data_IF_606105586336
#
_entry.id   IF_606105586336
#
_cell.length_a   1.000
_cell.length_b   1.000
_cell.length_c   1.000
_cell.angle_alpha   90.00
_cell.angle_beta   90.00
_cell.angle_gamma   90.00
#
_symmetry.space_group_name_H-M   'P 1'
#
loop_
_entity.id
_entity.type
_entity.pdbx_description
1 polymer ?
#
# COMPACT_ATOMS: atom_id res chain seq x y z
N UNK A 1 18.53 -7.93 3.00
CA UNK A 1 18.68 -6.82 1.36
C UNK A 1 16.96 -6.57 0.83
N UNK A 2 16.51 -4.88 1.42
CA UNK A 2 15.20 -4.98 1.50
C UNK A 2 14.90 -4.67 -0.07
N UNK A 3 13.63 -4.69 -0.28
CA UNK A 3 12.24 -4.62 -1.37
C UNK A 3 12.44 -3.24 -1.81
N UNK A 4 12.75 -3.40 -2.84
CA UNK A 4 12.59 -1.14 -3.24
C UNK A 4 12.18 -1.58 -4.27
N UNK A 5 10.77 -1.06 -4.38
CA UNK A 5 9.71 -0.66 -5.01
C UNK A 5 9.98 0.85 -5.79
N UNK A 6 9.91 0.84 -7.76
CA UNK A 6 10.10 1.78 -8.05
C UNK A 6 8.70 2.07 -8.92
N UNK A 7 8.81 3.32 -8.38
CA UNK A 7 7.57 3.50 -9.15
C UNK A 7 7.24 4.77 -10.01
N UNK A 8 6.92 4.37 -11.33
CA UNK A 8 6.96 5.44 -12.04
C UNK A 8 6.27 6.65 -11.54
N UNK A 9 7.03 8.30 -11.55
CA UNK A 9 6.27 9.64 -11.17
C UNK A 9 4.88 9.64 -11.71
N UNK A 10 4.21 9.73 -12.61
CA UNK A 10 2.65 9.50 -13.40
C UNK A 10 1.73 8.04 -12.81
N UNK A 11 2.61 7.60 -11.84
CA UNK A 11 1.85 6.70 -11.26
C UNK A 11 0.55 7.18 -10.12
N UNK A 12 -0.38 6.61 -10.27
CA UNK A 12 -1.29 6.68 -9.23
C UNK A 12 -2.54 5.95 -9.11
N UNK A 13 -2.79 5.19 -7.41
CA UNK A 13 -3.32 3.92 -7.61
C UNK A 13 -2.98 3.17 -6.54
N UNK A 14 -3.91 1.76 -6.34
CA UNK A 14 -3.32 0.96 -5.59
C UNK A 14 -2.05 -0.39 -6.52
N UNK A 15 -1.36 -0.12 -5.59
CA UNK A 15 -0.17 -1.57 -5.62
C UNK A 15 -0.46 -2.84 -4.94
N UNK A 16 -0.59 -3.89 -5.46
CA UNK A 16 -0.65 -5.37 -4.78
C UNK A 16 0.81 -6.04 -5.52
N UNK A 17 1.48 -6.43 -4.62
CA UNK A 17 2.76 -7.33 -4.71
C UNK A 17 2.47 -8.92 -3.97
N UNK A 18 2.16 -9.88 -5.18
CA UNK A 18 1.82 -11.21 -4.80
C UNK A 18 3.13 -11.99 -5.43
N UNK A 19 3.22 -12.96 -3.91
CA UNK A 19 4.95 -14.02 -4.02
C UNK A 19 4.02 -15.05 -4.15
N UNK A 20 5.10 -15.79 -4.92
CA UNK A 20 5.06 -17.52 -4.96
C UNK A 20 3.94 -17.60 -6.00
N UNK A 21 3.85 -16.86 -7.09
CA UNK A 21 3.29 -16.63 -7.97
C UNK A 21 3.77 -17.25 -9.52
N UNK A 22 3.15 -18.69 -9.89
CA UNK A 22 3.31 -19.21 -11.31
C UNK A 22 3.40 -17.78 -12.24
N UNK A 23 4.49 -18.19 -13.31
CA UNK A 23 4.77 -17.31 -13.98
C UNK A 23 4.81 -15.47 -13.70
N UNK A 24 5.31 -15.35 -12.30
CA UNK A 24 5.63 -14.13 -11.91
C UNK A 24 6.72 -13.74 -12.49
N UNK A 25 7.11 -12.87 -12.25
CA UNK A 25 8.66 -11.93 -12.46
C UNK A 25 9.66 -12.75 -11.10
N UNK A 26 10.90 -12.51 -11.80
CA UNK A 26 12.20 -12.54 -10.56
C UNK A 26 12.57 -10.99 -10.22
N UNK A 27 12.76 -10.72 -8.95
CA UNK A 27 13.24 -9.67 -8.79
C UNK A 27 14.76 -9.21 -9.10
N UNK A 28 14.16 -8.10 -9.64
CA UNK A 28 16.14 -7.55 -10.11
C UNK A 28 16.94 -7.28 -8.69
N UNK A 29 17.83 -8.06 -8.66
CA UNK A 29 18.73 -7.79 -7.77
C UNK A 29 19.68 -5.80 -8.29
N UNK A 30 19.55 -4.63 -7.08
CA UNK A 30 20.47 -3.44 -7.17
C UNK A 30 21.45 -3.65 -6.51
N UNK A 31 22.16 -2.38 -6.30
CA UNK A 31 22.99 -2.03 -5.54
C UNK A 31 22.35 -1.74 -4.06
N UNK A 32 21.38 -1.73 -3.55
CA UNK A 32 20.78 -1.34 -2.22
C UNK A 32 19.68 -2.20 -1.63
N UNK A 33 19.44 -2.93 -2.57
CA UNK A 33 18.04 -3.75 -2.23
C UNK A 33 18.15 -4.76 -3.57
N UNK A 34 16.71 -5.25 -3.10
CA UNK A 34 15.64 -6.15 -4.47
C UNK A 34 14.75 -5.22 -5.12
N UNK A 35 15.30 -4.95 -6.63
CA UNK A 35 14.22 -3.86 -7.00
C UNK A 35 13.01 -4.13 -7.82
N UNK A 36 12.06 -3.76 -7.64
CA UNK A 36 11.09 -4.03 -8.99
C UNK A 36 9.98 -2.74 -9.23
N UNK A 37 9.56 -2.82 -10.58
CA UNK A 37 9.36 -1.63 -11.42
C UNK A 37 7.59 -1.54 -11.06
N UNK A 38 6.79 -0.93 -10.38
CA UNK A 38 5.28 -0.69 -10.32
C UNK A 38 4.46 -0.99 -11.65
N UNK A 39 3.95 -1.87 -12.21
CA UNK A 39 3.46 -1.74 -13.82
C UNK A 39 1.95 -1.16 -13.89
N UNK A 40 1.91 -0.23 -15.27
CA UNK A 40 0.87 0.58 -15.00
C UNK A 40 -0.69 -0.06 -14.37
N UNK A 41 -0.78 -1.06 -14.12
CA UNK A 41 -1.95 -1.42 -13.53
C UNK A 41 -2.13 -1.85 -11.88
N UNK A 42 -0.38 -1.50 -11.53
CA UNK A 42 -0.05 -2.20 -10.10
C UNK A 42 0.08 -3.15 -9.37
N UNK A 43 -0.55 -4.20 -10.79
CA UNK A 43 -0.30 -5.89 -10.07
C UNK A 43 1.32 -6.26 -10.66
N UNK A 44 1.74 -6.79 -9.14
CA UNK A 44 2.97 -7.51 -9.30
C UNK A 44 2.92 -9.04 -8.59
N UNK A 45 3.58 -9.51 -9.65
CA UNK A 45 3.23 -11.16 -9.49
C UNK A 45 5.20 -11.99 -9.51
N UNK A 46 5.53 -12.13 -8.28
CA UNK A 46 6.48 -12.51 -7.74
C UNK A 46 6.75 -14.04 -7.70
N UNK A 47 7.42 -14.90 -8.75
CA UNK A 47 7.68 -16.23 -8.91
C UNK A 47 7.96 -17.20 -7.73
N UNK A 48 8.43 -16.58 -6.48
CA UNK A 48 9.59 -17.06 -5.18
C UNK A 48 9.27 -16.25 -3.91
N UNK A 49 8.88 -16.71 -2.97
CA UNK A 49 9.03 -16.11 -1.66
C UNK A 49 10.58 -15.80 -1.09
N UNK A 50 10.48 -14.43 -0.50
CA UNK A 50 11.45 -13.56 -0.33
C UNK A 50 11.34 -13.24 0.94
N UNK A 51 12.45 -13.24 1.84
CA UNK A 51 12.64 -13.14 3.03
C UNK A 51 13.38 -11.19 3.08
N UNK A 52 13.29 -10.77 3.53
CA UNK A 52 13.43 -8.58 2.96
C UNK A 52 14.07 -8.32 4.59
N UNK A 53 15.53 -7.93 4.26
CA UNK A 53 16.28 -7.58 5.89
C UNK A 53 16.26 -6.01 5.42
N UNK A 54 16.46 -5.24 6.66
CA UNK A 54 16.87 -3.58 6.66
C UNK A 54 18.62 -4.09 6.12
N UNK A 55 18.39 -3.08 5.45
CA UNK A 55 19.92 -2.99 4.51
C UNK A 55 20.51 -1.89 3.98
N UNK A 56 21.91 -1.94 3.00
CA UNK A 56 22.19 -1.27 1.93
C UNK A 56 22.40 0.36 2.67
N UNK A 57 21.63 1.03 1.70
CA UNK A 57 21.79 2.71 1.78
C UNK A 57 20.46 3.23 2.66
N UNK A 58 19.49 2.16 3.29
CA UNK A 58 18.50 2.61 3.90
C UNK A 58 18.06 1.70 5.28
N UNK A 59 19.19 2.16 6.26
CA UNK A 59 18.67 1.41 7.62
C UNK A 59 17.60 0.98 8.28
N UNK A 60 16.82 1.85 8.02
CA UNK A 60 15.74 1.88 8.92
C UNK A 60 14.37 0.85 8.13
N UNK A 61 14.43 0.67 7.20
CA UNK A 61 13.39 -0.31 6.53
C UNK A 61 13.52 -1.60 5.52
N UNK A 62 13.47 -2.13 5.74
CA UNK A 62 13.06 -3.49 5.08
C UNK A 62 12.22 -3.38 3.56
N UNK A 63 11.45 -2.66 3.58
CA UNK A 63 11.22 -2.22 2.38
C UNK A 63 11.15 -0.38 2.05
N UNK A 64 11.54 -0.16 0.59
CA UNK A 64 11.61 0.67 0.47
C UNK A 64 10.80 1.33 -1.24
N UNK A 65 10.70 2.58 -0.69
CA UNK A 65 9.59 3.31 -1.99
C UNK A 65 10.10 4.50 -2.99
N UNK A 66 10.79 4.19 -3.74
CA UNK A 66 11.44 4.98 -4.50
C UNK A 66 10.75 5.66 -5.68
N UNK A 67 10.25 7.00 -5.90
CA UNK A 67 9.49 7.62 -7.62
C UNK A 67 10.90 7.68 -8.27
N UNK A 68 10.78 7.20 -9.80
CA UNK A 68 11.25 7.09 -10.80
C UNK A 68 10.44 8.27 -11.78
N UNK A 69 11.73 9.30 -11.60
CA UNK A 69 11.16 10.51 -12.50
C UNK A 69 11.87 9.81 -14.67
N UNK A 70 11.21 10.22 -15.35
CA UNK A 70 11.55 10.18 -16.71
C UNK A 70 12.65 10.05 -16.95
N UNK A 71 13.84 10.46 -16.19
CA UNK A 71 15.26 10.91 -16.59
C UNK A 71 15.90 9.51 -15.87
N UNK A 72 14.92 8.80 -15.18
CA UNK A 72 15.59 7.47 -14.57
C UNK A 72 16.12 8.03 -12.40
N UNK A 73 15.69 9.86 -12.61
CA UNK A 73 16.22 10.01 -11.09
C UNK A 73 14.66 9.30 -9.76
N UNK A 74 16.28 9.06 -9.16
CA UNK A 74 15.01 8.35 -8.18
C UNK A 74 14.59 9.03 -6.50
N UNK A 75 13.40 9.68 -6.12
CA UNK A 75 13.36 10.08 -4.99
C UNK A 75 12.79 9.39 -3.98
N UNK A 76 13.17 9.48 -2.83
CA UNK A 76 12.75 8.71 -2.02
C UNK A 76 11.03 9.58 -1.17
N UNK A 77 9.95 8.29 -1.59
CA UNK A 77 8.78 8.80 -1.16
C UNK A 77 8.40 8.68 0.48
N UNK A 78 7.48 9.49 0.73
CA UNK A 78 7.52 9.33 2.20
C UNK A 78 5.96 8.53 2.35
N UNK A 79 6.12 7.98 3.96
CA UNK A 79 4.71 6.68 4.12
C UNK A 79 4.17 7.57 5.11
N UNK A 80 2.84 7.31 4.73
CA UNK A 80 2.07 7.70 5.79
C UNK A 80 1.40 6.34 6.69
N UNK A 81 1.36 6.78 7.84
CA UNK A 81 1.52 5.39 9.15
C UNK A 81 -0.58 5.27 9.04
N UNK A 82 -1.11 4.54 9.01
CA UNK A 82 -2.41 4.42 10.55
C UNK A 82 -2.26 4.40 11.46
N UNK A 83 -3.56 5.09 12.01
CA UNK A 83 -4.02 5.67 13.11
C UNK A 83 -3.19 4.14 14.37
N UNK A 84 -2.39 4.89 15.47
CA UNK A 84 -2.46 3.75 16.25
C UNK A 84 -2.79 4.20 17.59
N UNK A 85 -2.92 4.04 18.96
CA UNK A 85 -2.75 3.88 20.18
C UNK A 85 -1.76 4.48 20.63
N UNK A 86 -1.50 5.32 21.38
CA UNK A 86 -0.07 5.82 22.31
C UNK A 86 -0.77 6.06 24.08
N UNK A 87 -0.09 5.40 24.70
CA UNK A 87 -0.12 5.71 26.58
C UNK A 87 0.33 6.60 26.77
N UNK A 88 -0.15 7.41 27.55
CA UNK A 88 1.24 8.31 28.33
C UNK A 88 1.47 7.71 29.60
N UNK A 89 1.90 7.74 30.50
CA UNK A 89 2.67 7.77 32.08
C UNK A 89 1.67 7.77 33.26
N UNK A 90 0.62 8.71 32.73
CA UNK A 90 -1.20 8.81 33.60
C UNK A 90 -1.74 7.95 32.86
N UNK A 91 -1.57 7.08 32.46
CA UNK A 91 -2.62 6.21 31.46
C UNK A 91 -3.47 6.73 30.83
N UNK A 92 -3.04 8.23 30.42
CA UNK A 92 -4.41 8.87 28.87
C UNK A 92 -3.74 7.94 27.44
N UNK A 93 -5.04 7.61 27.06
CA UNK A 93 -4.55 7.02 25.80
C UNK A 93 -4.54 8.82 24.38
N UNK A 94 -3.98 8.69 23.87
CA UNK A 94 -3.97 9.68 22.42
C UNK A 94 -4.31 9.03 21.42
N UNK A 95 -4.86 9.25 20.02
CA UNK A 95 -4.54 8.56 18.68
C UNK A 95 -3.66 9.37 17.87
N UNK A 96 -2.93 9.03 17.12
CA UNK A 96 -1.44 9.24 16.30
C UNK A 96 -1.71 8.54 15.05
N UNK A 97 -1.15 9.67 14.21
CA UNK A 97 -1.12 9.49 12.68
C UNK A 97 0.28 9.35 12.48
N UNK A 98 0.92 9.35 11.21
CA UNK A 98 2.54 9.27 11.27
C UNK A 98 2.89 9.43 9.69
N UNK A 99 4.23 10.40 9.56
CA UNK A 99 4.97 10.37 8.20
C UNK A 99 5.85 9.34 8.65
N UNK A 100 6.30 8.50 8.20
CA UNK A 100 7.95 8.33 7.81
C UNK A 100 8.71 8.20 6.41
N UNK A 101 10.40 8.36 6.97
CA UNK A 101 10.85 8.82 5.76
C UNK A 101 11.04 7.62 5.77
N UNK A 102 12.59 7.51 4.09
CA UNK A 102 12.85 6.36 4.15
C UNK A 102 14.40 6.09 5.14
N UNK A 103 14.81 6.39 5.81
CA UNK A 103 15.71 6.64 6.81
C UNK A 103 15.04 5.96 7.89
N UNK A 104 13.41 5.47 8.36
CA UNK A 104 12.77 4.76 9.58
C UNK A 104 12.85 6.01 10.34
N UNK A 105 12.65 7.84 10.19
CA UNK A 105 12.47 8.63 10.98
C UNK A 105 10.87 8.72 11.49
N UNK A 106 10.19 8.63 12.59
CA UNK A 106 8.46 8.56 12.47
C UNK A 106 8.54 9.77 13.36
N UNK A 107 7.58 10.82 12.07
CA UNK A 107 6.57 12.03 12.79
C UNK A 107 5.44 11.56 13.38
N UNK A 108 5.67 11.55 14.82
CA UNK A 108 4.00 11.52 15.23
C UNK A 108 3.60 12.84 15.17
N UNK A 109 1.82 12.64 15.01
CA UNK A 109 0.89 13.69 14.36
C UNK A 109 -0.28 13.08 15.51
N UNK A 110 -0.58 13.63 16.55
CA UNK A 110 -2.10 13.97 16.93
C UNK A 110 -2.88 13.78 15.80
N UNK A 111 -3.98 13.02 16.37
CA UNK A 111 -5.30 13.21 15.29
C UNK A 111 -6.29 13.58 15.85
N UNK A 112 -6.77 14.54 15.49
CA UNK A 112 -8.22 15.18 16.08
C UNK A 112 -9.38 13.98 15.49
N UNK A 113 -10.27 14.00 16.86
CA UNK A 113 -11.45 13.08 16.44
C UNK A 113 -12.18 13.66 15.43
N UNK A 114 -11.75 14.63 15.03
CA UNK A 114 -12.88 15.08 13.42
C UNK A 114 -13.39 13.90 12.99
N UNK A 115 -14.55 14.14 12.59
CA UNK A 115 -15.27 13.39 11.59
C UNK A 115 -14.91 13.70 10.06
N UNK A 116 -13.81 13.14 9.74
CA UNK A 116 -12.81 13.12 8.25
C UNK A 116 -11.97 12.25 7.87
N UNK A 117 -11.11 12.53 6.97
CA UNK A 117 -10.05 11.53 6.25
C UNK A 117 -9.05 11.67 7.20
N UNK A 118 -8.76 10.29 7.23
CA UNK A 118 -7.77 9.67 8.42
C UNK A 118 -6.20 11.04 8.35
N UNK A 119 -5.96 11.20 7.01
CA UNK A 119 -4.78 12.26 7.59
C UNK A 119 -4.87 13.38 7.02
N UNK A 120 -6.25 14.12 7.62
CA UNK A 120 -6.61 15.50 7.65
C UNK A 120 -5.60 16.28 8.01
N UNK A 121 -5.23 15.74 9.53
CA UNK A 121 -4.47 16.23 10.76
C UNK A 121 -2.80 16.41 10.07
N UNK A 122 -2.26 16.01 8.58
CA UNK A 122 -1.29 16.11 8.01
C UNK A 122 -0.62 17.53 7.84
N UNK A 123 0.96 17.67 8.01
CA UNK A 123 1.02 19.29 7.84
C UNK A 123 0.67 19.52 6.14
N UNK A 124 0.43 20.51 5.89
CA UNK A 124 0.06 21.26 4.56
C UNK A 124 1.11 20.92 3.46
N UNK A 125 2.70 21.04 4.10
CA UNK A 125 3.53 20.79 3.24
C UNK A 125 3.78 19.23 2.80
N UNK A 126 3.10 18.52 3.11
CA UNK A 126 2.88 16.93 2.64
C UNK A 126 1.70 16.71 1.94
N UNK A 127 1.00 17.25 1.95
CA UNK A 127 -0.87 16.72 1.30
C UNK A 127 -0.85 17.03 0.06
N UNK A 128 -0.36 17.42 -0.80
CA UNK A 128 -0.33 17.67 -2.09
C UNK A 128 0.87 16.78 -2.73
N UNK A 129 2.15 16.26 -1.74
CA UNK A 129 3.29 15.80 -2.18
C UNK A 129 2.54 13.90 -2.60
N UNK A 130 3.28 13.15 -3.47
CA UNK A 130 2.68 11.40 -3.14
C UNK A 130 3.62 11.07 -2.23
N UNK A 131 2.99 10.37 -1.98
CA UNK A 131 3.10 9.55 -0.79
C UNK A 131 2.63 7.76 -0.87
N UNK A 132 3.51 6.89 0.16
CA UNK A 132 2.51 5.87 0.59
C UNK A 132 1.59 6.00 1.29
N UNK A 133 0.04 5.26 1.66
CA UNK A 133 -0.67 5.20 2.15
C UNK A 133 -1.27 3.98 2.20
N UNK A 134 -1.67 3.50 3.54
CA UNK A 134 -2.31 2.74 3.56
C UNK A 134 -1.27 1.16 3.93
N UNK A 135 -0.14 1.13 3.73
CA UNK A 135 0.46 -0.62 3.20
C UNK A 135 0.19 -0.67 4.53
N UNK A 136 0.21 -2.49 3.81
CA UNK A 136 -0.20 -3.35 4.88
C UNK A 136 -0.07 -4.56 3.97
N UNK A 137 -0.58 -5.95 4.77
CA UNK A 137 -0.92 -7.00 4.61
C UNK A 137 -2.04 -7.16 3.80
N UNK A 138 -2.44 -7.76 2.44
CA UNK A 138 -3.33 -8.09 1.87
C UNK A 138 -3.87 -9.17 1.79
N UNK A 139 -3.00 -10.18 2.74
CA UNK A 139 -3.69 -11.42 3.04
C UNK A 139 -5.42 -11.47 3.58
N UNK A 140 -5.78 -10.64 4.63
CA UNK A 140 -6.49 -10.63 4.90
C UNK A 140 -8.31 -9.76 4.71
N UNK A 141 -7.66 -9.34 3.15
CA UNK A 141 -8.47 -8.20 2.69
C UNK A 141 -8.91 -8.53 1.04
N UNK A 142 -7.98 -9.24 0.69
CA UNK A 142 -7.94 -8.74 -0.99
C UNK A 142 -8.84 -10.25 -1.53
N UNK A 143 -8.16 -11.45 -1.47
CA UNK A 143 -8.92 -12.54 -1.92
C UNK A 143 -9.99 -13.00 -1.42
N UNK A 144 -10.84 -13.01 0.49
CA UNK A 144 -11.80 -13.11 0.74
C UNK A 144 -12.23 -14.52 0.87
N UNK A 145 -11.28 -15.11 1.22
CA UNK A 145 -11.58 -17.05 1.41
C UNK A 145 -12.11 -17.13 2.63
N UNK A 146 -13.23 -18.31 2.86
CA UNK A 146 -14.26 -17.96 3.89
C UNK A 146 -13.34 -17.44 4.87
N UNK A 147 -13.60 -15.94 5.24
CA UNK A 147 -13.03 -14.64 5.94
C UNK A 147 -13.38 -15.02 7.75
N UNK A 148 -14.35 -15.60 7.67
CA UNK A 148 -15.01 -16.06 8.88
C UNK A 148 -14.58 -16.90 9.59
N UNK A 149 -14.12 -18.11 9.22
CA UNK A 149 -13.28 -19.12 9.43
C UNK A 149 -11.51 -18.81 9.28
N UNK A 150 -10.92 -17.84 8.43
CA UNK A 150 -9.75 -17.48 8.53
C UNK A 150 -9.29 -16.95 9.55
N UNK A 151 -10.11 -15.75 10.08
CA UNK A 151 -10.18 -14.73 11.54
C UNK A 151 -10.66 -15.25 12.36
N UNK A 152 -11.22 -16.55 12.48
CA UNK A 152 -11.19 -17.62 13.75
C UNK A 152 -10.30 -18.73 13.76
N UNK A 153 -9.29 -18.59 12.84
CA UNK A 153 -8.02 -19.09 12.87
C UNK A 153 -8.70 -21.08 12.67
N UNK A 154 -9.97 -20.91 12.43
CA UNK A 154 -10.15 -22.28 11.69
C UNK A 154 -9.26 -22.83 10.41
N UNK A 155 -9.35 -22.04 9.50
CA UNK A 155 -8.34 -22.29 8.25
C UNK A 155 -7.25 -21.86 8.03
N UNK A 156 -6.46 -22.24 7.63
CA UNK A 156 -5.25 -21.12 6.92
C UNK A 156 -4.99 -20.22 5.84
N UNK A 157 -4.40 -19.23 5.50
CA UNK A 157 -4.20 -18.83 4.47
C UNK A 157 -3.99 -20.00 2.79
N UNK A 158 -3.08 -21.06 3.20
CA UNK A 158 -2.90 -22.14 2.04
C UNK A 158 -4.30 -22.83 2.28
N UNK A 159 -4.76 -23.19 2.82
CA UNK A 159 -6.07 -23.90 2.98
C UNK A 159 -6.97 -23.42 1.90
N UNK A 160 -6.88 -21.76 2.03
CA UNK A 160 -7.77 -20.90 1.41
C UNK A 160 -7.12 -20.25 0.11
N UNK A 161 -5.65 -20.66 -0.19
CA UNK A 161 -5.02 -20.27 -1.38
C UNK A 161 -4.90 -19.05 -1.73
N UNK A 162 -4.22 -17.99 -0.47
CA UNK A 162 -4.09 -16.94 0.05
C UNK A 162 -3.05 -17.04 -0.58
N UNK A 163 -1.95 -16.12 -1.55
CA UNK A 163 -0.89 -15.85 -1.96
C UNK A 163 -0.38 -14.84 -0.90
N UNK A 164 0.87 -15.17 -0.37
CA UNK A 164 1.59 -14.12 0.39
C UNK A 164 1.65 -12.73 -0.25
N UNK A 165 1.34 -11.69 0.22
CA UNK A 165 1.10 -10.56 -0.53
C UNK A 165 1.20 -9.34 0.19
N UNK A 166 1.32 -8.05 -0.48
CA UNK A 166 1.60 -6.91 0.18
C UNK A 166 0.41 -5.59 -0.73
N UNK A 167 0.01 -4.64 -0.12
CA UNK A 167 -0.47 -3.66 -0.46
C UNK A 167 0.08 -2.27 -0.08
N UNK A 168 -0.54 -1.17 -0.80
CA UNK A 168 -0.31 0.45 -0.68
C UNK A 168 -0.97 1.05 -1.75
N UNK A 169 -0.83 1.92 -1.38
CA UNK A 169 -1.73 3.25 -2.16
C UNK A 169 -0.57 4.04 -2.45
N UNK A 170 -0.01 4.62 -3.42
CA UNK A 170 0.14 5.92 -4.25
C UNK A 170 -0.35 6.96 -5.03
N UNK A 171 0.07 7.90 -3.81
CA UNK A 171 -0.67 9.00 -4.07
C UNK A 171 -0.79 10.36 -3.25
N UNK A 172 -1.42 11.34 -3.63
CA UNK A 172 -1.60 12.37 -2.58
C UNK A 172 -2.68 12.66 -1.95
N UNK A 173 -2.68 13.15 -0.46
CA UNK A 173 -3.50 13.27 0.32
C UNK A 173 -5.20 14.16 -0.09
N UNK A 174 -4.42 15.47 -0.59
CA UNK A 174 -5.44 15.95 -1.53
C UNK A 174 -6.34 15.12 -2.64
N UNK A 175 -5.96 14.78 -3.37
CA UNK A 175 -6.30 14.22 -4.57
C UNK A 175 -7.02 12.93 -3.92
N UNK A 176 -6.74 11.98 -3.40
CA UNK A 176 -6.92 10.45 -2.79
C UNK A 176 -8.17 10.86 -2.10
N UNK A 177 -8.36 11.87 -1.43
CA UNK A 177 -9.98 11.95 -1.04
C UNK A 177 -10.93 12.61 -1.80
N UNK A 178 -10.24 12.83 -3.07
CA UNK A 178 -11.51 13.26 -3.89
C UNK A 178 -11.61 11.80 -4.92
N UNK A 179 -11.06 11.01 -5.04
CA UNK A 179 -11.04 9.41 -5.73
C UNK A 179 -12.51 9.13 -5.61
N UNK A 180 -12.62 8.82 -7.07
CA UNK A 180 -14.29 7.56 -6.86
C UNK A 180 -13.50 6.54 -6.75
N UNK A 181 -14.71 5.88 -5.76
CA UNK A 181 -14.39 4.37 -5.36
C UNK A 181 -14.14 3.25 -6.21
N UNK A 182 -13.92 3.47 -7.63
CA UNK A 182 -13.59 2.25 -8.06
C UNK A 182 -12.10 2.10 -8.60
N UNK A 183 -11.32 3.49 -8.07
CA UNK A 183 -10.27 3.79 -7.72
C UNK A 183 -9.02 3.09 -6.56
N UNK A 184 -9.83 2.62 -5.78
CA UNK A 184 -9.12 1.58 -4.34
C UNK A 184 -9.82 0.18 -4.79
N UNK A 185 -8.98 -0.51 -4.13
CA UNK A 185 -9.08 -2.22 -3.92
C UNK A 185 -10.34 -2.13 -3.64
N UNK A 186 -11.25 -3.01 -3.85
CA UNK A 186 -12.35 -3.73 -2.55
C UNK A 186 -12.16 -3.78 -1.54
N UNK A 187 -12.83 -3.02 -0.75
CA UNK A 187 -12.52 -3.22 1.02
C UNK A 187 -11.87 -1.20 1.14
N UNK A 188 -10.87 -1.04 0.74
CA UNK A 188 -9.89 -0.03 1.07
C UNK A 188 -10.99 1.73 1.09
N UNK A 189 -11.90 1.65 -0.03
CA UNK A 189 -12.58 2.93 -0.35
C UNK A 189 -13.60 3.14 0.83
N UNK A 190 -14.04 2.12 0.66
CA UNK A 190 -15.40 2.28 1.65
C UNK A 190 -15.66 2.41 2.93
N UNK A 191 -14.64 1.55 3.82
CA UNK A 191 -14.88 0.89 4.88
C UNK A 191 -14.37 2.49 5.36
N UNK A 192 -13.32 3.51 5.37
CA UNK A 192 -13.15 4.36 6.03
C UNK A 192 -13.64 5.49 5.75
N UNK A 193 -14.39 5.63 4.65
CA UNK A 193 -15.74 6.63 4.09
C UNK A 193 -16.79 6.43 4.60
N UNK A 194 -16.99 4.81 4.73
CA UNK A 194 -19.01 4.71 4.77
C UNK A 194 -19.18 3.62 5.52
N UNK A 195 -18.01 3.11 5.99
CA UNK A 195 -18.11 1.26 6.61
C UNK A 195 -18.37 0.02 6.03
N UNK A 196 -18.53 0.43 5.45
CA UNK A 196 -18.96 -0.69 4.27
C UNK A 196 -18.14 -1.68 3.62
N UNK A 197 -18.23 -2.98 4.35
CA UNK A 197 -17.16 -3.82 3.49
C UNK A 197 -17.59 -3.97 2.12
N UNK A 198 -16.44 -4.08 1.06
CA UNK A 198 -17.17 -4.79 0.10
C UNK A 198 -16.18 -6.06 -0.18
N UNK A 199 -17.06 -6.81 -1.13
CA UNK A 199 -16.78 -8.40 -1.31
C UNK A 199 -15.40 -8.09 -1.60
N UNK A 200 -14.09 -9.18 -1.11
CA UNK A 200 -12.73 -9.58 -1.40
C UNK A 200 -12.82 -10.16 -3.23
N UNK A 201 -11.46 -10.22 -3.89
CA UNK A 201 -11.64 -10.70 -4.99
C UNK A 201 -11.75 -12.01 -4.60
N UNK A 202 -12.07 -12.54 -5.59
CA UNK A 202 -12.50 -14.37 -5.58
C UNK A 202 -11.06 -14.95 -6.35
N UNK A 203 -10.25 -14.05 -6.62
CA UNK A 203 -9.21 -14.73 -7.58
C UNK A 203 -8.07 -13.70 -7.86
N UNK A 204 -6.93 -14.52 -8.07
CA UNK A 204 -5.73 -13.45 -8.56
C UNK A 204 -6.25 -12.69 -10.16
N UNK A 205 -7.00 -13.63 -10.99
CA UNK A 205 -7.44 -13.51 -12.30
C UNK A 205 -8.21 -11.75 -12.12
N UNK A 206 -9.74 -11.77 -11.25
CA UNK A 206 -9.98 -10.53 -11.31
C UNK A 206 -9.83 -9.54 -10.55
N UNK A 207 -8.91 -9.57 -9.40
CA UNK A 207 -7.89 -8.35 -9.14
C UNK A 207 -7.41 -7.74 -10.88
N UNK A 208 -6.73 -8.95 -11.33
CA UNK A 208 -5.47 -8.38 -12.46
C UNK A 208 -6.80 -7.72 -13.52
N UNK A 209 -7.92 -8.52 -13.43
CA UNK A 209 -9.23 -8.12 -14.60
C UNK A 209 -9.56 -6.56 -14.36
N UNK A 210 -9.82 -6.49 -12.90
CA UNK A 210 -10.36 -4.94 -12.13
C UNK A 210 -9.25 -4.00 -12.34
N UNK A 211 -8.05 -4.29 -12.52
CA UNK A 211 -6.73 -3.52 -12.06
C UNK A 211 -6.39 -3.31 -13.79
N UNK A 212 -6.83 -3.84 -14.54
CA UNK A 212 -6.23 -3.62 -15.94
C UNK A 212 -7.92 -2.23 -16.59
N UNK A 213 -9.10 -2.91 -15.72
CA UNK A 213 -10.11 -1.84 -15.94
C UNK A 213 -10.39 0.19 -15.37
N UNK A 214 -9.67 -0.55 -14.37
CA UNK A 214 -9.27 0.69 -14.10
C UNK A 214 -7.95 1.51 -14.69
N UNK A 215 -6.96 1.16 -15.45
CA UNK A 215 -5.97 1.60 -16.39
C UNK A 215 -6.76 2.31 -16.90
N UNK A 216 -7.81 1.45 -17.95
CA UNK A 216 -8.39 1.55 -19.00
C UNK A 216 -9.38 3.20 -18.27
N UNK A 217 -10.32 2.97 -17.56
CA UNK A 217 -11.05 4.17 -17.17
C UNK A 217 -10.29 5.08 -16.56
N UNK A 218 -9.29 5.18 -15.71
CA UNK A 218 -8.15 6.54 -15.72
C UNK A 218 -8.02 6.82 -17.25
N UNK A 219 -7.89 6.53 -18.01
CA UNK A 219 -6.93 6.97 -19.20
C UNK A 219 -8.84 7.30 -20.09
N UNK A 220 -10.23 6.96 -19.69
CA UNK A 220 -10.64 7.58 -20.62
C UNK A 220 -11.23 8.67 -19.77
N UNK A 221 -11.00 8.91 -18.65
CA UNK A 221 -11.78 10.13 -17.77
C UNK A 221 -11.19 11.08 -17.07
N UNK A 222 -9.63 11.02 -17.80
CA UNK A 222 -8.26 11.90 -17.72
C UNK A 222 -7.73 11.98 -16.16
N UNK A 223 -7.96 11.20 -15.48
CA UNK A 223 -7.61 10.81 -14.08
C UNK A 223 -6.33 10.33 -14.42
N UNK A 224 -5.01 11.57 -14.06
CA UNK A 224 -3.82 10.82 -13.98
C UNK A 224 -3.66 10.34 -12.36
#
# INVERSE_FOLDING_TARGET
MPLIFLIPQEYSGPVVILFDQPGGIDLTPGKDGYEVKVPANGIIRVKGTYTFDNGGGYPGSSIVFLMIGKNEERTPLLEAINPWQEWDKDDRMSWLVGIRDVRGNLQKIPQSYAEGFVFDDFPESVKDKPMILWHDSCQDRVFGPDWEAYGAGEKTAEDLHIPPCGEFVVGSIERIRTWPEWMFLRGKGKTEKLRINNPAYTSIQELIDEANARVARKKAEGIS
#
